data_IF_550317729364
#
_entry.id   IF_550317729364
#
_cell.length_a   1.000
_cell.length_b   1.000
_cell.length_c   1.000
_cell.angle_alpha   90.00
_cell.angle_beta   90.00
_cell.angle_gamma   90.00
#
_symmetry.space_group_name_H-M   'P 1'
#
loop_
_entity.id
_entity.type
_entity.pdbx_description
1 polymer ?
#
# COMPACT_ATOMS: atom_id res chain seq x y z
N UNK A 1 11.65 -4.64 -10.17
CA UNK A 1 11.39 -3.29 -9.83
C UNK A 1 10.32 -2.29 -11.06
N UNK A 2 9.85 -1.50 -11.06
CA UNK A 2 8.74 -0.77 -11.67
C UNK A 2 9.32 0.95 -10.83
N UNK A 3 9.33 1.01 -12.00
CA UNK A 3 9.72 2.88 -11.45
C UNK A 3 9.46 4.04 -13.07
N UNK A 4 8.98 5.01 -12.42
CA UNK A 4 8.22 6.24 -13.03
C UNK A 4 8.51 7.43 -12.57
N UNK A 5 7.90 8.60 -13.23
CA UNK A 5 8.36 9.88 -12.63
C UNK A 5 7.51 9.55 -10.94
N UNK A 6 6.32 8.89 -11.29
CA UNK A 6 5.43 9.30 -10.25
C UNK A 6 5.97 8.40 -8.58
N UNK A 7 6.44 7.32 -9.07
CA UNK A 7 6.40 5.94 -7.80
C UNK A 7 7.35 5.06 -8.66
N UNK A 8 7.60 4.61 -7.11
CA UNK A 8 8.72 3.21 -7.29
C UNK A 8 8.41 2.15 -6.91
N UNK A 9 7.75 0.93 -7.17
CA UNK A 9 8.01 -0.19 -6.71
C UNK A 9 8.72 -1.32 -6.82
N UNK A 10 8.95 -1.71 -5.81
CA UNK A 10 9.97 -3.34 -5.57
C UNK A 10 9.34 -4.13 -4.47
N UNK A 11 10.16 -5.61 -4.83
CA UNK A 11 10.12 -6.46 -3.62
C UNK A 11 11.49 -6.53 -2.73
N UNK A 12 11.16 -6.85 -1.50
CA UNK A 12 12.23 -7.05 -0.40
C UNK A 12 12.30 -8.20 -0.18
N UNK A 13 12.87 -9.13 -0.76
CA UNK A 13 12.78 -10.50 -0.89
C UNK A 13 13.21 -11.17 0.73
N UNK A 14 14.15 -10.48 1.17
CA UNK A 14 14.15 -10.78 2.72
C UNK A 14 12.90 -10.26 3.67
N UNK A 15 12.45 -9.38 3.67
CA UNK A 15 11.20 -9.25 4.23
C UNK A 15 9.68 -9.97 3.90
N UNK A 16 9.60 -10.18 2.53
CA UNK A 16 8.64 -10.53 1.91
C UNK A 16 7.72 -9.42 1.76
N UNK A 17 7.72 -8.42 1.30
CA UNK A 17 7.20 -7.16 1.45
C UNK A 17 7.28 -6.52 -0.38
N UNK A 18 6.12 -6.06 -0.99
CA UNK A 18 5.90 -5.70 -2.03
C UNK A 18 6.27 -4.15 -1.37
N UNK A 19 7.14 -3.00 -1.77
CA UNK A 19 7.38 -1.76 -0.93
C UNK A 19 6.98 -1.35 -2.50
N UNK A 20 5.93 0.08 -2.24
CA UNK A 20 5.54 1.59 -2.89
C UNK A 20 5.20 2.45 -2.72
N UNK A 21 6.28 3.35 -3.29
CA UNK A 21 6.77 4.26 -2.51
C UNK A 21 6.36 5.70 -3.74
N UNK A 22 5.53 6.31 -3.36
CA UNK A 22 5.01 7.79 -3.88
C UNK A 22 5.65 8.75 -3.84
N UNK A 23 6.40 9.35 -5.13
CA UNK A 23 6.81 10.35 -5.49
C UNK A 23 7.16 11.81 -5.52
N UNK A 24 5.57 11.79 -5.85
CA UNK A 24 5.02 13.32 -6.03
C UNK A 24 3.14 12.69 -6.41
N UNK A 25 2.24 13.99 -6.90
CA UNK A 25 1.20 13.86 -7.03
C UNK A 25 0.95 12.83 -8.48
N UNK A 26 -0.32 12.07 -8.38
CA UNK A 26 -0.44 11.33 -9.44
C UNK A 26 -1.78 11.00 -9.55
N UNK A 27 -2.79 11.38 -10.70
CA UNK A 27 -3.80 10.96 -11.19
C UNK A 27 -4.15 10.34 -12.27
N UNK A 28 -5.29 9.48 -12.81
CA UNK A 28 -5.34 8.57 -13.55
C UNK A 28 -4.36 7.68 -13.88
N UNK A 29 -4.13 7.22 -15.40
CA UNK A 29 -2.69 6.47 -15.69
C UNK A 29 -1.74 6.63 -15.05
N UNK A 30 -1.76 7.88 -14.46
CA UNK A 30 -0.41 8.19 -13.37
C UNK A 30 -0.03 7.49 -12.23
N UNK A 31 -1.33 7.45 -11.80
CA UNK A 31 -1.92 7.12 -10.63
C UNK A 31 -1.90 5.08 -10.88
N UNK A 32 -3.12 4.77 -11.65
CA UNK A 32 -3.36 3.81 -11.73
C UNK A 32 -2.54 2.52 -12.17
N UNK A 33 -1.49 2.77 -13.34
CA UNK A 33 -0.43 2.18 -13.70
C UNK A 33 0.67 1.50 -12.25
N UNK A 34 1.49 2.81 -11.44
CA UNK A 34 2.06 2.15 -10.66
C UNK A 34 1.40 1.45 -9.91
N UNK A 35 -0.04 1.53 -9.57
CA UNK A 35 -1.05 0.47 -8.48
C UNK A 35 -0.93 -0.94 -9.25
N UNK A 36 -1.09 -0.76 -10.59
CA UNK A 36 -1.22 -1.93 -11.25
C UNK A 36 0.02 -3.11 -11.22
N UNK A 37 1.80 -2.45 -11.19
CA UNK A 37 2.70 -2.91 -11.16
C UNK A 37 3.06 -3.25 -9.72
N UNK A 38 2.04 -2.50 -8.95
CA UNK A 38 2.23 -3.19 -7.04
C UNK A 38 1.41 -4.29 -7.34
N UNK A 39 0.27 -4.66 -7.83
CA UNK A 39 -0.68 -5.64 -7.63
C UNK A 39 -0.15 -6.78 -8.25
N UNK A 40 0.33 -6.49 -9.70
CA UNK A 40 1.15 -7.64 -10.63
C UNK A 40 2.73 -8.38 -9.42
N UNK A 41 3.01 -7.68 -8.57
CA UNK A 41 4.01 -8.00 -7.91
C UNK A 41 3.54 -8.57 -6.99
N UNK A 42 2.85 -8.21 -6.33
CA UNK A 42 1.90 -9.17 -5.12
C UNK A 42 1.21 -10.44 -6.06
N UNK A 43 0.86 -10.72 -7.12
CA UNK A 43 0.51 -11.71 -7.81
C UNK A 43 1.61 -12.43 -8.18
N UNK A 44 2.82 -12.46 -8.17
CA UNK A 44 3.69 -12.93 -8.74
C UNK A 44 4.63 -13.56 -6.79
N UNK A 45 4.25 -12.93 -5.85
CA UNK A 45 5.25 -12.72 -4.47
C UNK A 45 3.72 -13.02 -3.62
N UNK A 46 3.32 -14.18 -3.88
CA UNK A 46 1.66 -14.72 -3.26
C UNK A 46 1.88 -14.31 -1.42
N UNK A 47 1.32 -14.11 -0.89
CA UNK A 47 1.36 -13.77 0.75
C UNK A 47 2.26 -12.58 1.16
N UNK A 48 2.78 -11.80 0.56
CA UNK A 48 3.49 -10.84 1.13
C UNK A 48 2.68 -9.42 1.55
N UNK A 49 3.36 -8.72 2.21
CA UNK A 49 3.14 -7.42 2.84
C UNK A 49 3.17 -6.31 2.16
N UNK A 50 2.27 -5.66 1.81
CA UNK A 50 2.17 -4.12 1.19
C UNK A 50 2.41 -2.86 1.66
N UNK A 51 3.63 -2.89 1.74
CA UNK A 51 3.42 -1.64 2.52
C UNK A 51 3.77 -0.09 1.24
N UNK A 52 3.05 0.82 1.69
CA UNK A 52 3.07 2.14 1.03
C UNK A 52 3.96 3.11 1.85
N UNK A 53 4.78 3.86 0.89
CA UNK A 53 5.39 5.14 1.55
C UNK A 53 4.75 6.22 1.25
N UNK A 54 3.59 6.87 2.03
CA UNK A 54 3.09 7.88 1.67
C UNK A 54 3.37 9.40 2.53
N UNK A 55 4.55 9.45 2.47
CA UNK A 55 5.36 10.77 2.76
C UNK A 55 4.87 11.80 2.01
N UNK A 56 4.73 11.20 0.81
CA UNK A 56 5.20 12.03 -0.13
C UNK A 56 3.32 12.12 -1.19
N UNK A 57 2.54 11.55 -0.22
CA UNK A 57 1.18 11.22 -0.54
C UNK A 57 0.34 12.43 -0.91
N UNK A 58 -0.51 11.88 -1.33
CA UNK A 58 -1.19 13.26 -1.83
C UNK A 58 -3.38 12.54 -1.66
N UNK A 59 -4.23 13.77 -2.06
CA UNK A 59 -5.68 13.47 -2.29
C UNK A 59 -5.74 12.57 -3.67
N UNK A 60 -6.21 11.50 -3.88
CA UNK A 60 -6.39 10.96 -5.01
C UNK A 60 -8.10 11.74 -5.52
N UNK A 61 -8.42 12.12 -6.85
CA UNK A 61 -9.05 12.15 -7.58
C UNK A 61 -10.40 10.77 -7.29
N UNK A 62 -11.96 11.40 -7.25
CA UNK A 62 -13.52 10.82 -6.83
C UNK A 62 -12.92 9.64 -7.99
N UNK A 63 -12.30 9.38 -8.67
CA UNK A 63 -12.49 8.31 -10.15
C UNK A 63 -11.49 7.43 -9.81
N UNK A 64 -10.65 8.26 -9.07
CA UNK A 64 -9.22 7.31 -8.72
C UNK A 64 -9.69 6.17 -7.50
N UNK A 65 -10.27 6.79 -6.73
CA UNK A 65 -10.48 6.04 -5.05
C UNK A 65 -11.78 5.30 -5.95
N UNK A 66 -12.52 5.62 -6.57
CA UNK A 66 -13.31 4.36 -7.00
C UNK A 66 -13.23 2.83 -7.26
N UNK A 67 -11.81 3.17 -8.55
CA UNK A 67 -11.38 2.85 -9.10
C UNK A 67 -10.40 1.51 -8.14
N UNK A 68 -9.78 2.33 -7.09
CA UNK A 68 -8.91 1.44 -6.03
C UNK A 68 -10.15 0.64 -5.33
N UNK A 69 -11.23 1.13 -4.82
CA UNK A 69 -12.52 0.18 -4.08
C UNK A 69 -13.15 -0.90 -5.15
N UNK A 70 -13.25 -0.35 -6.21
CA UNK A 70 -14.01 -1.61 -6.76
C UNK A 70 -13.13 -2.23 -7.78
N UNK A 71 -11.80 -1.99 -8.10
CA UNK A 71 -11.06 -3.10 -8.51
C UNK A 71 -9.93 -3.19 -7.95
N UNK A 72 -8.67 -2.97 -7.30
CA UNK A 72 -7.77 -2.79 -6.97
C UNK A 72 -7.96 -3.61 -5.74
N UNK A 73 -8.85 -3.01 -4.70
CA UNK A 73 -8.77 -3.90 -3.60
C UNK A 73 -8.91 -5.79 -3.34
N UNK A 74 -10.53 -5.86 -4.22
CA UNK A 74 -11.12 -7.04 -4.38
C UNK A 74 -9.61 -8.03 -5.14
N UNK A 75 -8.74 -7.52 -6.16
CA UNK A 75 -7.64 -8.22 -6.67
C UNK A 75 -6.94 -8.31 -5.79
N UNK A 76 -6.38 -7.55 -4.81
CA UNK A 76 -5.18 -7.37 -3.60
C UNK A 76 -5.63 -8.62 -3.00
N UNK A 77 -6.84 -8.72 -2.40
CA UNK A 77 -7.50 -10.03 -1.86
C UNK A 77 -7.20 -11.01 -2.06
N UNK A 78 -7.21 -11.22 -3.64
CA UNK A 78 -6.77 -12.82 -4.14
C UNK A 78 -5.55 -13.25 -4.13
N UNK A 79 -4.89 -12.22 -3.94
CA UNK A 79 -2.91 -12.40 -4.34
C UNK A 79 -2.15 -13.28 -2.75
N UNK A 80 -3.62 -12.79 -1.61
CA UNK A 80 -2.99 -13.46 -0.29
C UNK A 80 -2.63 -12.93 1.02
N UNK A 81 -2.15 -11.67 0.27
CA UNK A 81 -1.90 -10.18 1.08
C UNK A 81 -2.77 -9.75 2.29
N UNK A 82 -1.86 -9.88 3.82
CA UNK A 82 -3.19 -9.71 4.43
C UNK A 82 -2.76 -8.88 5.38
N UNK A 83 -1.79 -8.05 4.84
CA UNK A 83 -1.25 -6.50 5.89
C UNK A 83 -1.05 -5.36 5.38
N UNK A 84 -1.22 -4.43 5.01
CA UNK A 84 -1.04 -3.22 4.46
C UNK A 84 -0.20 -2.38 5.78
N UNK A 85 0.29 -1.66 5.05
CA UNK A 85 0.95 -0.65 5.96
C UNK A 85 1.27 0.72 5.35
N UNK A 86 0.95 1.43 5.93
CA UNK A 86 1.27 3.15 5.41
C UNK A 86 2.66 3.82 6.45
N UNK A 87 3.40 4.67 5.75
CA UNK A 87 4.51 5.01 5.92
C UNK A 87 4.08 6.58 5.97
N UNK A 88 4.13 7.25 7.06
CA UNK A 88 3.53 8.44 7.21
C UNK A 88 4.10 9.13 8.34
N UNK A 89 4.16 10.53 7.64
CA UNK A 89 5.00 11.74 8.89
C UNK A 89 4.14 11.97 9.96
N UNK A 90 4.81 12.54 10.94
CA UNK A 90 4.11 12.70 12.48
C UNK A 90 2.72 13.24 12.22
N UNK A 91 2.92 14.54 11.37
CA UNK A 91 1.63 15.12 11.15
C UNK A 91 1.46 15.16 9.23
N UNK A 92 0.51 14.83 8.58
CA UNK A 92 0.07 14.75 7.94
C UNK A 92 -0.74 15.23 6.89
N UNK A 93 -0.94 15.92 5.99
CA UNK A 93 -1.79 16.85 5.30
C UNK A 93 -2.80 16.17 4.99
N UNK A 94 -2.82 14.83 4.48
CA UNK A 94 -4.28 13.56 3.90
C UNK A 94 -4.51 12.98 5.09
N UNK A 95 -4.52 13.16 6.26
CA UNK A 95 -4.83 11.98 7.43
C UNK A 95 -6.91 11.57 6.60
N UNK A 96 -7.44 12.51 6.46
CA UNK A 96 -8.58 12.26 5.89
C UNK A 96 -8.50 11.29 4.64
N UNK A 97 -7.80 11.55 3.51
CA UNK A 97 -7.55 10.50 2.57
C UNK A 97 -7.12 9.13 2.70
N UNK A 98 -5.84 9.49 4.32
CA UNK A 98 -5.16 7.60 4.84
C UNK A 98 -6.56 7.63 5.76
N UNK A 99 -7.81 8.04 6.26
CA UNK A 99 -8.80 7.29 7.62
C UNK A 99 -9.90 6.94 6.26
N UNK A 100 -10.01 7.28 5.10
CA UNK A 100 -10.87 6.73 4.29
C UNK A 100 -10.65 5.53 3.93
N UNK A 101 -9.20 5.68 3.13
CA UNK A 101 -8.79 4.15 2.59
C UNK A 101 -8.54 2.97 3.73
N UNK A 102 -8.22 3.47 4.92
CA UNK A 102 -7.63 2.66 5.94
C UNK A 102 -9.22 2.19 6.26
N UNK A 103 -10.65 2.65 6.24
CA UNK A 103 -11.46 2.18 6.58
C UNK A 103 -11.94 1.17 5.73
N UNK A 104 -11.62 1.36 4.62
CA UNK A 104 -11.95 0.76 3.41
C UNK A 104 -11.73 -0.51 3.42
N UNK A 105 -9.93 -0.62 3.65
CA UNK A 105 -9.18 -1.60 3.56
C UNK A 105 -9.44 -2.38 4.93
N UNK A 106 -9.22 -1.87 6.06
CA UNK A 106 -9.70 -2.95 7.15
C UNK A 106 -10.90 -3.98 7.47
N UNK A 107 -11.65 -3.52 6.39
CA UNK A 107 -12.65 -4.22 6.02
C UNK A 107 -11.92 -5.89 5.45
N UNK A 108 -10.99 -6.17 4.84
CA UNK A 108 -10.64 -7.46 4.55
C UNK A 108 -9.17 -7.65 4.89
N UNK A 109 -8.41 -6.24 5.29
CA UNK A 109 -6.95 -6.44 5.72
C UNK A 109 -6.59 -5.58 7.16
N UNK A 110 -5.63 -6.06 7.41
CA UNK A 110 -4.75 -5.51 8.97
C UNK A 110 -3.92 -4.73 8.13
N UNK A 111 -4.21 -3.18 8.96
CA UNK A 111 -3.51 -1.68 8.48
C UNK A 111 -2.33 -1.31 9.48
N UNK A 112 -1.18 -0.86 9.31
CA UNK A 112 -0.78 -0.39 10.23
C UNK A 112 -0.28 0.82 9.76
N UNK A 113 -0.37 1.88 10.61
CA UNK A 113 0.33 2.87 10.16
C UNK A 113 1.42 3.23 10.80
N UNK A 114 2.57 4.19 10.66
CA UNK A 114 3.71 3.94 11.62
C UNK A 114 4.64 4.96 10.48
N UNK A 115 5.64 5.47 11.30
CA UNK A 115 6.41 6.34 10.31
C UNK A 115 7.79 5.92 9.84
N UNK A 116 8.22 5.00 9.66
CA UNK A 116 8.94 4.35 9.36
C UNK A 116 8.99 2.75 8.58
N UNK A 117 9.63 1.97 7.42
CA UNK A 117 9.53 1.09 6.92
C UNK A 117 9.48 0.12 8.43
N UNK A 118 10.80 0.36 9.34
CA UNK A 118 10.79 -0.66 10.23
C UNK A 118 10.01 -0.83 11.07
N UNK A 119 9.38 0.05 11.66
CA UNK A 119 8.27 0.21 12.36
C UNK A 119 6.93 -1.19 11.93
N UNK A 120 6.88 -0.35 11.00
CA UNK A 120 5.66 -1.21 10.25
C UNK A 120 6.54 -2.67 9.65
N UNK A 121 7.24 -3.00 9.53
CA UNK A 121 7.39 -5.11 8.82
C UNK A 121 7.61 -5.19 10.60
N UNK A 122 8.16 -4.71 11.56
CA UNK A 122 8.11 -5.11 13.24
C UNK A 122 6.59 -5.60 13.51
N UNK A 123 6.16 -4.39 13.35
CA UNK A 123 4.55 -4.81 13.82
C UNK A 123 3.55 -5.62 13.19
N UNK A 124 3.72 -5.86 11.71
CA UNK A 124 3.28 -6.67 10.87
C UNK A 124 3.66 -8.08 11.26
N UNK A 125 5.32 -8.22 11.46
CA UNK A 125 5.71 -9.35 11.83
C UNK A 125 5.08 -10.14 13.03
N UNK A 126 5.29 -9.61 14.44
CA UNK A 126 4.10 -9.38 15.62
C UNK A 126 2.89 -10.08 15.10
N UNK A 127 1.87 -9.59 14.56
CA UNK A 127 1.01 -9.30 14.17
C UNK A 127 1.05 -10.78 13.73
N UNK A 128 1.60 -11.70 12.07
CA UNK A 128 1.59 -12.57 11.97
C UNK A 128 1.83 -13.62 12.72
N UNK A 129 2.99 -13.48 13.63
CA UNK A 129 3.33 -14.13 14.77
C UNK A 129 2.58 -14.36 15.89
N UNK A 130 1.64 -14.08 16.11
CA UNK A 130 0.44 -13.79 17.22
C UNK A 130 -0.62 -15.02 17.08
N UNK A 131 -0.96 -14.93 15.23
CA UNK A 131 -2.28 -15.04 14.26
C UNK A 131 -2.02 -17.04 14.61
N UNK A 132 -0.71 -17.43 14.38
CA UNK A 132 -0.37 -18.70 14.37
C UNK A 132 -1.13 -19.50 15.81
#
# INVERSE_FOLDING_TARGET
MFESEFARTEYIEKDRVVFHIWKKEAHFDDYRKPVIDSLEMLREHKNSIFIVDARNGFEDVKEDVEWGFDYFLPELKKTGCKVWGFILPVVSDIEGEIDLWTAEIEKNFRVIRAESYDEILKTANDCMFNER
#
